data_IF_726180749527
#
_entry.id   IF_726180749527
#
_cell.length_a   1.000
_cell.length_b   1.000
_cell.length_c   1.000
_cell.angle_alpha   90.00
_cell.angle_beta   90.00
_cell.angle_gamma   90.00
#
_symmetry.space_group_name_H-M   'P 1'
#
loop_
_entity.id
_entity.type
_entity.pdbx_description
1 polymer ?
#
# COMPACT_ATOMS: atom_id res chain seq x y z
N UNK A 1 -26.05 -18.06 8.62
CA UNK A 1 -24.15 -18.36 8.64
C UNK A 1 -23.98 -16.89 9.01
N UNK A 2 -23.01 -16.69 9.82
CA UNK A 2 -21.99 -15.68 10.03
C UNK A 2 -21.45 -15.17 8.83
N UNK A 3 -21.77 -14.80 8.14
CA UNK A 3 -20.43 -14.18 7.28
C UNK A 3 -19.40 -13.54 7.59
N UNK A 4 -18.25 -14.12 7.33
CA UNK A 4 -16.97 -13.71 8.06
C UNK A 4 -16.30 -12.57 6.77
N UNK A 5 -15.74 -11.47 7.15
CA UNK A 5 -14.95 -10.42 6.68
C UNK A 5 -13.96 -11.21 6.02
N UNK A 6 -14.07 -11.42 4.57
CA UNK A 6 -12.70 -12.21 3.69
C UNK A 6 -11.86 -11.04 3.58
N UNK A 7 -10.43 -10.94 3.73
CA UNK A 7 -9.36 -10.05 3.56
C UNK A 7 -8.70 -11.01 2.87
N UNK A 8 -8.35 -10.18 1.61
CA UNK A 8 -7.09 -10.33 0.49
C UNK A 8 -6.24 -9.71 0.60
N UNK A 9 -5.28 -10.02 0.40
CA UNK A 9 -3.86 -9.83 0.08
C UNK A 9 -2.91 -9.82 -0.88
N UNK A 10 -2.49 -9.09 -1.91
CA UNK A 10 -1.78 -9.08 -3.05
C UNK A 10 -0.67 -8.66 -2.15
N UNK A 11 0.54 -9.81 -2.55
CA UNK A 11 1.82 -9.52 -2.44
C UNK A 11 3.21 -9.72 -3.22
N UNK A 12 3.82 -9.42 -2.99
CA UNK A 12 4.99 -9.07 -4.21
C UNK A 12 6.22 -9.17 -3.56
N UNK A 13 6.66 -9.08 -2.64
CA UNK A 13 7.96 -9.18 -1.48
C UNK A 13 7.38 -10.51 -0.97
N UNK A 14 8.35 -11.70 -1.08
CA UNK A 14 8.53 -13.03 -0.27
C UNK A 14 8.90 -12.36 1.14
N UNK A 15 8.49 -13.37 2.08
CA UNK A 15 8.29 -12.76 3.85
C UNK A 15 7.60 -11.59 4.27
N UNK A 16 7.23 -10.89 3.14
CA UNK A 16 7.19 -9.54 3.80
C UNK A 16 5.88 -9.53 4.96
N UNK A 17 5.36 -10.76 4.99
CA UNK A 17 4.50 -10.58 5.64
C UNK A 17 3.00 -10.02 5.93
N UNK A 18 1.85 -9.67 6.48
CA UNK A 18 0.66 -9.01 5.88
C UNK A 18 0.41 -7.80 6.81
N UNK A 19 1.69 -7.63 7.51
CA UNK A 19 2.12 -5.90 8.15
C UNK A 19 1.43 -6.14 9.76
N UNK A 20 0.97 -4.87 10.22
CA UNK A 20 0.53 -4.66 11.48
C UNK A 20 -0.61 -4.90 11.38
N UNK A 21 -1.81 -4.94 10.62
CA UNK A 21 -2.50 -4.92 11.04
C UNK A 21 -3.34 -6.52 10.68
N UNK A 22 -2.67 -7.38 10.51
CA UNK A 22 -3.00 -9.01 10.57
C UNK A 22 -3.65 -8.84 11.61
N UNK A 23 -2.94 -9.43 12.88
CA UNK A 23 -3.29 -9.70 14.40
C UNK A 23 -5.03 -9.04 14.48
N UNK A 24 -4.88 -7.29 14.33
CA UNK A 24 -6.16 -6.49 14.24
C UNK A 24 -7.05 -7.06 13.56
N UNK A 25 -7.17 -7.50 11.95
CA UNK A 25 -8.48 -7.94 11.09
C UNK A 25 -8.47 -9.70 11.63
N UNK A 26 -7.63 -10.42 12.20
CA UNK A 26 -7.76 -11.40 13.06
C UNK A 26 -8.70 -11.13 14.17
N UNK A 27 -8.58 -10.23 15.23
CA UNK A 27 -9.21 -10.16 16.41
C UNK A 27 -10.61 -9.47 15.85
N UNK A 28 -11.05 -9.15 14.70
CA UNK A 28 -12.52 -8.88 13.85
C UNK A 28 -12.66 -10.15 13.50
N UNK A 29 -12.10 -10.90 13.31
CA UNK A 29 -12.75 -12.80 13.12
C UNK A 29 -12.56 -12.48 11.47
N UNK A 30 -11.92 -11.90 10.78
CA UNK A 30 -11.56 -11.94 9.45
C UNK A 30 -10.95 -13.34 9.05
N UNK A 31 -11.17 -13.61 7.79
CA UNK A 31 -10.49 -14.86 7.19
C UNK A 31 -9.88 -14.10 6.16
N UNK A 32 -8.53 -14.47 6.48
CA UNK A 32 -7.48 -13.81 5.58
C UNK A 32 -6.52 -14.95 4.75
N UNK A 33 -6.79 -14.34 2.79
CA UNK A 33 -6.36 -14.97 2.42
C UNK A 33 -5.05 -14.23 1.37
N UNK A 34 -4.18 -14.73 0.72
CA UNK A 34 -3.27 -13.95 -0.26
C UNK A 34 -3.07 -14.28 -1.61
N UNK A 35 -2.57 -13.90 -2.76
CA UNK A 35 -1.51 -13.81 -3.71
C UNK A 35 -0.58 -13.28 -3.63
N UNK A 36 0.47 -14.50 -3.77
CA UNK A 36 2.03 -14.32 -3.60
C UNK A 36 2.38 -14.27 -5.31
N UNK A 37 2.09 -12.61 -5.52
CA UNK A 37 3.16 -12.53 -6.99
C UNK A 37 4.57 -13.06 -7.35
N UNK A 38 5.44 -12.86 -6.16
CA UNK A 38 6.62 -13.44 -6.15
C UNK A 38 7.20 -14.65 -5.86
N UNK A 39 5.89 -15.66 -5.80
CA UNK A 39 5.79 -17.13 -6.14
C UNK A 39 5.60 -17.95 -7.52
N UNK A 40 4.91 -16.71 -8.47
CA UNK A 40 4.42 -17.13 -9.86
C UNK A 40 5.23 -17.30 -10.85
N UNK A 41 5.75 -18.11 -11.74
CA UNK A 41 6.43 -18.34 -12.72
C UNK A 41 6.06 -17.55 -13.75
N UNK A 42 7.42 -16.55 -13.92
CA UNK A 42 7.71 -15.29 -14.87
C UNK A 42 7.17 -15.73 -16.43
N UNK A 43 7.93 -17.11 -16.83
CA UNK A 43 7.65 -17.88 -17.76
C UNK A 43 6.02 -17.78 -18.54
N UNK A 44 5.28 -17.81 -17.51
CA UNK A 44 4.47 -18.47 -17.88
C UNK A 44 3.16 -17.60 -17.43
N UNK A 45 1.86 -17.35 -18.99
CA UNK A 45 1.07 -16.27 -18.91
C UNK A 45 -0.26 -16.52 -17.51
N UNK A 46 -0.39 -15.54 -16.71
CA UNK A 46 -1.05 -15.99 -15.33
C UNK A 46 -2.70 -14.97 -15.97
N UNK A 47 -3.68 -16.17 -16.06
CA UNK A 47 -4.56 -15.83 -16.71
C UNK A 47 -5.58 -15.25 -15.22
N UNK A 48 -6.48 -14.35 -15.82
CA UNK A 48 -7.28 -13.97 -14.51
C UNK A 48 -8.12 -14.62 -13.81
N UNK A 49 -8.55 -15.53 -14.08
CA UNK A 49 -9.13 -16.78 -13.25
C UNK A 49 -8.69 -17.55 -12.38
N UNK A 50 -6.67 -17.53 -12.47
CA UNK A 50 -6.02 -17.57 -11.38
C UNK A 50 -6.20 -16.86 -10.46
N UNK A 51 -6.50 -15.65 -10.24
CA UNK A 51 -6.98 -14.87 -9.30
C UNK A 51 -8.38 -15.43 -8.52
N UNK A 52 -8.76 -14.73 -7.43
CA UNK A 52 -9.63 -14.59 -6.54
C UNK A 52 -10.80 -14.42 -7.55
N UNK A 53 -12.21 -14.77 -6.88
CA UNK A 53 -13.35 -14.03 -7.93
C UNK A 53 -13.62 -12.43 -6.95
N UNK A 54 -13.89 -11.41 -7.26
CA UNK A 54 -13.73 -10.11 -6.54
C UNK A 54 -15.01 -10.29 -6.10
N UNK A 55 -15.83 -11.45 -5.84
CA UNK A 55 -17.28 -11.67 -5.05
C UNK A 55 -16.67 -12.16 -3.87
N UNK A 56 -15.45 -13.02 -3.57
CA UNK A 56 -14.83 -14.01 -2.41
C UNK A 56 -14.04 -12.56 -1.79
N UNK A 57 -13.68 -11.52 -2.19
CA UNK A 57 -12.79 -10.46 -1.17
C UNK A 57 -13.29 -8.93 -0.91
N UNK A 58 -14.18 -8.99 0.23
CA UNK A 58 -14.61 -7.70 0.83
C UNK A 58 -13.42 -6.73 1.07
N UNK A 59 -12.62 -7.07 1.33
CA UNK A 59 -11.91 -6.10 1.70
C UNK A 59 -10.41 -6.39 0.82
N UNK A 60 -9.73 -5.59 -0.43
CA UNK A 60 -8.46 -5.98 -1.05
C UNK A 60 -7.37 -4.73 -0.29
N UNK A 61 -6.12 -5.64 0.35
CA UNK A 61 -4.93 -4.87 1.19
C UNK A 61 -4.04 -5.26 -0.07
N UNK A 62 -3.19 -4.05 -0.88
CA UNK A 62 -2.52 -4.50 -1.95
C UNK A 62 -0.82 -3.70 -1.12
N UNK A 63 0.07 -4.77 -1.21
CA UNK A 63 1.23 -4.79 -0.29
C UNK A 63 2.21 -3.91 -1.22
N UNK A 64 3.36 -3.09 -0.44
CA UNK A 64 4.60 -3.09 -1.28
C UNK A 64 5.51 -3.98 -2.44
N UNK A 65 6.58 -3.34 -3.00
CA UNK A 65 6.82 -4.05 -4.01
C UNK A 65 8.00 -3.47 -4.28
N UNK A 66 9.16 -4.55 -4.64
CA UNK A 66 10.80 -3.64 -5.20
C UNK A 66 10.53 -3.58 -6.77
N UNK A 67 9.76 -3.98 -7.65
CA UNK A 67 9.25 -3.52 -8.87
C UNK A 67 8.33 -2.00 -8.91
N UNK A 68 8.63 -1.61 -10.25
CA UNK A 68 8.00 -0.79 -10.66
C UNK A 68 6.52 -0.91 -11.14
N UNK A 69 5.03 -0.39 -10.87
CA UNK A 69 3.96 -0.84 -12.09
C UNK A 69 4.56 -1.05 -13.33
N UNK A 70 4.99 -0.13 -14.22
CA UNK A 70 5.84 -0.38 -15.12
C UNK A 70 6.60 -1.33 -16.00
N UNK A 71 7.27 -2.12 -15.06
CA UNK A 71 8.04 -3.16 -15.53
C UNK A 71 7.28 -4.38 -15.66
N UNK A 72 5.90 -4.25 -16.88
CA UNK A 72 5.12 -5.33 -17.28
C UNK A 72 6.02 -6.36 -18.13
N UNK A 73 6.85 -6.02 -19.03
CA UNK A 73 8.01 -6.88 -19.45
C UNK A 73 8.72 -8.08 -18.88
N UNK A 74 9.11 -7.66 -17.36
CA UNK A 74 9.95 -8.28 -16.27
C UNK A 74 8.66 -8.92 -15.53
N UNK A 75 7.74 -8.75 -15.60
CA UNK A 75 6.61 -9.41 -14.59
C UNK A 75 5.08 -9.48 -15.26
N UNK A 76 4.93 -10.06 -16.05
CA UNK A 76 4.09 -10.14 -16.87
C UNK A 76 2.39 -10.40 -15.74
N UNK A 77 2.74 -10.91 -14.92
CA UNK A 77 1.49 -10.55 -14.26
C UNK A 77 0.73 -9.38 -14.09
N UNK A 78 1.54 -8.11 -13.67
CA UNK A 78 0.84 -7.17 -13.62
C UNK A 78 0.23 -6.19 -14.82
N UNK A 79 0.08 -6.79 -15.76
CA UNK A 79 -1.08 -6.54 -16.93
C UNK A 79 -2.34 -7.22 -15.90
N UNK A 80 -2.71 -8.22 -15.54
CA UNK A 80 -3.72 -9.42 -15.08
C UNK A 80 -3.94 -8.91 -13.68
N UNK A 81 -2.86 -8.27 -12.87
CA UNK A 81 -3.31 -7.37 -11.69
C UNK A 81 -3.93 -6.78 -11.63
N UNK A 82 -3.62 -5.70 -12.69
CA UNK A 82 -3.98 -4.04 -13.05
C UNK A 82 -5.42 -4.34 -13.43
N UNK A 83 -5.68 -5.53 -14.52
CA UNK A 83 -7.33 -5.65 -15.01
C UNK A 83 -8.11 -6.27 -13.71
N UNK A 84 -7.70 -7.13 -13.20
CA UNK A 84 -8.23 -7.57 -12.29
C UNK A 84 -8.83 -6.62 -11.03
N UNK A 85 -7.57 -5.33 -10.60
CA UNK A 85 -8.24 -4.47 -9.77
C UNK A 85 -9.40 -3.32 -10.41
N UNK A 86 -9.01 -3.28 -11.72
CA UNK A 86 -9.72 -2.42 -12.42
C UNK A 86 -11.41 -2.99 -12.63
N UNK A 87 -11.98 -4.23 -12.25
CA UNK A 87 -13.41 -5.30 -11.98
C UNK A 87 -13.32 -4.70 -10.64
N UNK A 88 -12.63 -4.91 -9.89
CA UNK A 88 -12.45 -4.93 -8.30
C UNK A 88 -12.97 -3.59 -7.98
N UNK A 89 -12.45 -2.28 -8.33
CA UNK A 89 -12.64 -0.94 -8.05
C UNK A 89 -13.60 -0.63 -9.16
N UNK A 90 -14.22 -0.76 -9.93
CA UNK A 90 -15.71 -0.89 -10.37
C UNK A 90 -17.08 -1.36 -9.76
N UNK A 91 -16.22 -2.75 -8.87
CA UNK A 91 -17.24 -2.94 -8.12
C UNK A 91 -17.43 -2.18 -7.05
N UNK A 92 -16.80 -1.03 -6.82
CA UNK A 92 -16.91 -0.60 -5.62
C UNK A 92 -16.62 -0.81 -4.35
N UNK A 93 -15.97 -1.82 -4.64
CA UNK A 93 -15.20 -2.66 -3.27
C UNK A 93 -13.96 -2.15 -2.40
N UNK A 94 -13.92 -2.63 -1.27
CA UNK A 94 -12.60 -1.48 -0.46
C UNK A 94 -11.37 -2.01 -0.78
N UNK A 95 -10.37 -1.00 -0.58
CA UNK A 95 -9.26 -1.32 -1.73
C UNK A 95 -8.04 -0.25 -0.91
N UNK A 96 -7.04 -0.56 0.25
CA UNK A 96 -6.44 -0.03 0.86
C UNK A 96 -4.53 -0.66 -0.24
N UNK A 97 -4.29 0.49 -0.90
CA UNK A 97 -3.11 0.18 -1.58
C UNK A 97 -1.85 0.78 -0.77
N UNK A 98 -0.49 -0.19 -0.43
CA UNK A 98 0.46 0.18 0.55
C UNK A 98 1.59 0.36 -0.67
N UNK A 99 2.96 1.78 -0.80
CA UNK A 99 3.68 2.23 -1.60
C UNK A 99 3.06 1.48 -3.33
N UNK A 100 3.90 0.07 -3.63
CA UNK A 100 3.29 -0.08 -4.80
C UNK A 100 2.03 -0.38 -5.22
N UNK A 101 1.43 -0.92 -3.82
CA UNK A 101 0.07 -0.90 -3.87
C UNK A 101 -1.36 0.06 -4.42
N UNK A 102 -0.62 1.38 -3.48
CA UNK A 102 -1.20 2.63 -3.87
C UNK A 102 -0.90 3.11 -5.35
N UNK A 103 0.39 2.92 -5.89
CA UNK A 103 0.83 3.27 -7.22
C UNK A 103 -0.02 2.00 -8.55
N UNK A 104 -0.30 0.94 -7.86
CA UNK A 104 -1.12 -0.17 -8.80
C UNK A 104 -2.40 0.40 -8.82
N UNK A 105 -3.35 1.03 -7.78
CA UNK A 105 -4.52 1.43 -7.54
C UNK A 105 -4.26 2.61 -8.73
N UNK A 106 -3.56 3.33 -8.68
CA UNK A 106 -3.43 4.58 -9.15
C UNK A 106 -3.30 4.42 -10.69
N UNK A 107 -2.43 3.65 -11.11
CA UNK A 107 -1.94 3.10 -12.37
C UNK A 107 -3.36 2.59 -13.52
N UNK A 108 -4.07 1.37 -12.42
CA UNK A 108 -5.26 0.79 -13.00
C UNK A 108 -6.16 1.69 -13.43
N UNK A 109 -6.55 3.09 -12.97
CA UNK A 109 -7.22 4.28 -13.07
C UNK A 109 -6.68 5.32 -14.07
N UNK A 110 -5.62 4.44 -14.49
CA UNK A 110 -4.87 5.69 -15.08
C UNK A 110 -3.98 6.68 -15.39
N UNK A 111 -3.55 6.73 -13.58
CA UNK A 111 -3.09 7.76 -13.48
C UNK A 111 -1.54 7.51 -13.63
N UNK A 112 -0.23 8.54 -13.94
CA UNK A 112 1.16 7.98 -13.98
C UNK A 112 1.56 7.59 -12.63
N UNK A 113 2.65 6.60 -13.01
CA UNK A 113 3.59 6.43 -11.79
C UNK A 113 4.94 6.68 -13.02
N UNK A 114 5.76 7.68 -12.33
CA UNK A 114 6.85 7.80 -12.92
C UNK A 114 7.99 8.11 -11.50
N UNK A 115 9.57 8.52 -11.22
CA UNK A 115 10.65 8.32 -10.78
C UNK A 115 10.09 9.89 -9.91
N UNK A 116 10.27 9.86 -8.57
CA UNK A 116 10.19 11.17 -8.01
C UNK A 116 11.56 12.01 -8.12
N UNK A 117 11.90 12.83 -8.04
CA UNK A 117 12.54 14.05 -8.05
C UNK A 117 13.57 13.54 -7.02
N UNK A 118 13.42 12.76 -5.77
CA UNK A 118 14.13 12.32 -4.86
C UNK A 118 13.63 11.59 -4.20
N UNK A 119 14.61 10.61 -3.71
CA UNK A 119 13.87 8.86 -3.28
C UNK A 119 14.10 9.19 -1.81
N UNK A 120 12.82 8.20 -0.86
CA UNK A 120 12.55 9.16 0.31
C UNK A 120 13.13 7.09 1.16
N UNK A 121 13.87 7.17 2.14
CA UNK A 121 14.10 6.11 2.61
C UNK A 121 14.17 6.22 4.32
N UNK A 122 13.06 5.89 4.97
CA UNK A 122 13.65 6.06 6.41
C UNK A 122 12.01 7.11 6.84
N UNK A 123 12.42 7.18 8.11
CA UNK A 123 11.07 7.69 8.93
C UNK A 123 10.94 9.45 8.75
N UNK A 124 10.24 9.86 7.93
CA UNK A 124 9.52 11.51 7.71
C UNK A 124 8.64 11.36 8.14
N UNK A 125 8.13 12.86 8.24
CA UNK A 125 6.87 13.61 8.61
C UNK A 125 6.27 14.00 7.71
N UNK A 126 5.08 13.41 7.34
CA UNK A 126 3.78 13.59 6.26
C UNK A 126 2.99 14.64 7.02
N UNK A 127 2.74 15.61 6.30
CA UNK A 127 1.58 16.32 6.65
C UNK A 127 -0.04 16.55 5.42
N UNK A 128 -1.31 16.56 6.49
CA UNK A 128 -2.32 16.45 6.20
C UNK A 128 -2.59 17.86 5.17
N UNK A 129 -3.04 17.42 4.02
CA UNK A 129 -3.67 18.47 2.68
C UNK A 129 -4.64 19.40 3.31
N UNK A 130 -4.18 21.25 3.57
CA UNK A 130 -5.82 21.64 4.02
C UNK A 130 -6.66 21.73 3.21
N UNK A 131 -7.74 21.72 3.98
CA UNK A 131 -9.46 21.82 3.47
C UNK A 131 -9.86 20.52 2.83
N UNK A 132 -9.39 19.07 2.88
CA UNK A 132 -9.55 18.49 3.00
C UNK A 132 -11.26 17.87 3.25
N UNK A 133 -12.58 17.42 2.59
CA UNK A 133 -13.84 17.71 2.84
C UNK A 133 -13.78 16.39 3.90
N UNK A 134 -14.99 16.97 5.04
CA UNK A 134 -15.26 16.66 5.74
C UNK A 134 -15.59 14.70 5.80
N UNK A 135 -15.94 14.35 4.98
CA UNK A 135 -16.46 13.20 4.82
C UNK A 135 -15.58 12.29 4.12
N UNK A 136 -14.46 12.73 3.72
CA UNK A 136 -12.90 11.99 3.36
C UNK A 136 -12.04 11.45 4.46
N UNK A 137 -11.38 10.59 4.48
CA UNK A 137 -10.85 10.55 5.43
C UNK A 137 -9.83 10.92 6.06
N UNK A 138 -10.02 11.02 7.73
CA UNK A 138 -9.39 11.76 8.51
C UNK A 138 -7.92 11.42 9.14
N UNK A 139 -7.04 12.52 8.95
CA UNK A 139 -5.84 12.39 8.88
C UNK A 139 -5.54 13.18 10.45
N UNK A 140 -4.17 12.86 11.14
CA UNK A 140 -3.26 13.96 12.01
C UNK A 140 -2.82 14.91 11.27
N UNK A 141 -2.98 16.33 11.54
CA UNK A 141 -2.46 17.63 10.81
C UNK A 141 -0.69 16.97 10.09
N UNK A 142 -0.33 16.44 11.06
CA UNK A 142 1.34 15.80 11.07
C UNK A 142 1.61 14.42 11.45
N UNK A 143 2.10 13.39 11.16
CA UNK A 143 2.24 12.05 11.49
C UNK A 143 3.52 11.99 10.77
N UNK A 144 4.47 11.07 11.87
CA UNK A 144 5.46 10.18 11.23
C UNK A 144 5.45 8.92 10.98
N UNK A 145 5.90 8.43 9.97
CA UNK A 145 5.80 7.34 8.80
C UNK A 145 7.16 6.64 8.27
N UNK A 146 7.32 5.53 8.06
CA UNK A 146 8.38 4.91 7.29
C UNK A 146 8.40 5.39 5.55
N UNK A 147 9.28 5.59 5.46
CA UNK A 147 9.50 5.88 3.53
C UNK A 147 10.09 4.72 3.13
N UNK A 148 9.54 4.26 1.95
CA UNK A 148 10.80 2.90 1.05
C UNK A 148 10.24 3.78 -0.17
N UNK A 149 10.76 4.54 -0.96
CA UNK A 149 10.30 4.49 -2.60
C UNK A 149 11.12 5.74 -2.84
N UNK A 150 10.86 5.21 -4.60
CA UNK A 150 11.57 6.27 -5.44
C UNK A 150 10.62 6.58 -6.70
N UNK A 151 10.10 6.22 -6.77
CA UNK A 151 8.55 6.56 -7.57
C UNK A 151 7.51 6.97 -6.78
N UNK A 152 6.64 8.02 -7.74
CA UNK A 152 5.43 8.43 -7.06
C UNK A 152 4.35 8.07 -8.10
N UNK A 153 3.16 8.46 -7.65
CA UNK A 153 1.97 8.41 -8.65
C UNK A 153 1.40 9.75 -8.88
N UNK A 154 0.93 10.13 -9.94
CA UNK A 154 -0.27 11.19 -9.94
C UNK A 154 -1.60 10.94 -8.71
N UNK A 155 -2.12 11.33 -8.62
CA UNK A 155 -3.27 11.77 -7.77
C UNK A 155 -4.30 11.32 -9.58
N UNK A 156 -5.01 9.93 -9.10
CA UNK A 156 -6.23 9.86 -10.04
C UNK A 156 -7.30 10.77 -10.42
N UNK A 157 -7.54 10.49 -11.43
CA UNK A 157 -8.97 11.50 -12.11
C UNK A 157 -9.87 11.26 -10.51
N UNK A 158 -10.75 12.32 -10.48
CA UNK A 158 -11.74 11.96 -9.17
C UNK A 158 -11.07 11.55 -7.46
N UNK A 159 -9.74 11.48 -7.36
CA UNK A 159 -9.45 11.42 -6.40
C UNK A 159 -9.42 12.68 -5.30
N UNK A 160 -9.48 12.59 -4.20
CA UNK A 160 -9.13 13.71 -3.25
C UNK A 160 -7.75 13.28 -2.56
N UNK A 161 -6.80 14.19 -2.51
CA UNK A 161 -5.14 14.42 -1.85
C UNK A 161 -5.44 14.75 -0.69
N UNK A 162 -4.70 13.58 -0.47
CA UNK A 162 -4.97 13.60 1.43
C UNK A 162 -3.82 14.16 1.93
N UNK A 163 -2.06 14.13 1.88
CA UNK A 163 -1.45 13.87 2.32
C UNK A 163 -0.65 14.41 1.20
N UNK A 164 0.52 15.16 2.30
CA UNK A 164 1.78 15.09 1.02
C UNK A 164 3.14 15.61 2.16
N UNK A 165 4.33 15.58 1.54
CA UNK A 165 5.61 15.71 2.12
C UNK A 165 6.20 16.64 1.38
N UNK A 166 7.37 17.41 1.69
CA UNK A 166 8.62 18.32 0.95
C UNK A 166 9.00 17.50 -0.36
N UNK A 167 9.17 15.83 0.39
CA UNK A 167 10.27 15.41 -0.96
C UNK A 167 8.97 14.89 -2.18
N UNK A 168 7.74 14.18 -1.70
CA UNK A 168 7.27 13.57 -2.78
C UNK A 168 5.75 14.42 -2.22
N UNK A 169 5.23 15.26 -3.53
CA UNK A 169 3.91 15.47 -2.77
C UNK A 169 2.66 14.20 -2.80
N UNK A 170 2.81 13.09 -3.17
CA UNK A 170 1.48 12.51 -3.11
C UNK A 170 1.30 11.59 -2.54
N UNK A 171 1.54 12.01 -0.95
CA UNK A 171 1.78 10.85 0.11
C UNK A 171 0.46 10.07 0.28
N UNK A 172 -0.70 10.46 -0.17
CA UNK A 172 -2.18 9.40 0.27
C UNK A 172 -3.18 10.21 -0.47
N UNK A 173 -3.98 9.34 -1.48
CA UNK A 173 -4.88 9.87 -1.97
C UNK A 173 -6.52 8.56 -1.32
N UNK A 174 -7.56 9.13 -1.65
CA UNK A 174 -8.73 8.53 -1.78
C UNK A 174 -9.38 8.84 -2.66
N UNK A 175 -10.34 7.48 -3.25
CA UNK A 175 -11.25 7.49 -4.50
C UNK A 175 -12.50 6.92 -3.73
N UNK A 176 -13.51 7.86 -4.03
CA UNK A 176 -14.76 7.34 -3.27
C UNK A 176 -14.77 7.85 -1.68
N UNK A 177 -15.57 6.55 -1.07
CA UNK A 177 -15.44 6.59 0.09
C UNK A 177 -14.94 5.27 1.09
N UNK A 178 -14.14 4.02 -0.30
CA UNK A 178 -13.70 3.08 0.65
C UNK A 178 -12.50 2.67 -0.35
N UNK A 179 -11.60 3.35 -1.14
CA UNK A 179 -10.58 3.32 -1.80
C UNK A 179 -9.49 4.33 -1.27
N UNK A 180 -8.28 3.67 -0.58
CA UNK A 180 -7.00 4.65 -0.02
C UNK A 180 -5.73 4.04 -0.70
N UNK A 181 -4.96 5.00 -0.97
CA UNK A 181 -3.76 5.08 -1.73
C UNK A 181 -2.85 5.67 -0.97
N UNK A 182 -1.59 4.71 -0.50
CA UNK A 182 -0.72 5.14 0.23
C UNK A 182 0.54 5.22 -0.34
N UNK A 183 1.32 6.14 -0.64
CA UNK A 183 2.70 6.10 -0.88
C UNK A 183 3.72 5.42 0.52
N UNK A 184 3.69 5.84 1.57
CA UNK A 184 4.46 5.43 2.65
C UNK A 184 3.96 4.35 3.35
N UNK A 185 4.44 3.78 4.23
CA UNK A 185 4.45 2.70 4.72
C UNK A 185 3.63 2.33 6.26
N UNK A 186 2.29 2.33 6.45
CA UNK A 186 2.11 2.60 7.61
C UNK A 186 1.64 1.11 8.12
N UNK A 187 2.28 0.17 7.38
CA UNK A 187 2.20 -1.61 7.64
C UNK A 187 3.37 -1.88 8.75
N UNK A 188 4.33 -0.87 8.75
CA UNK A 188 6.12 -1.54 8.31
C UNK A 188 5.85 -2.00 10.63
N UNK A 189 6.33 -3.20 10.84
CA UNK A 189 6.74 -3.83 12.18
C UNK A 189 7.94 -3.62 12.36
N UNK A 190 8.74 -3.43 13.44
CA UNK A 190 10.27 -3.63 14.04
C UNK A 190 10.54 -5.13 13.15
N UNK A 191 9.79 -6.08 13.43
CA UNK A 191 10.59 -7.46 12.56
C UNK A 191 10.69 -7.51 10.80
N UNK A 192 9.45 -6.58 10.63
CA UNK A 192 9.67 -6.51 8.55
C UNK A 192 10.35 -5.51 8.69
N UNK A 193 10.71 -4.56 9.34
CA UNK A 193 11.94 -3.69 9.31
C UNK A 193 13.59 -4.21 9.24
N UNK A 194 13.22 -5.36 10.03
CA UNK A 194 14.32 -5.73 9.96
C UNK A 194 14.78 -6.56 9.06
N UNK A 195 14.14 -7.69 8.30
CA UNK A 195 14.08 -8.21 7.02
C UNK A 195 14.62 -7.45 5.89
N UNK A 196 13.87 -6.07 5.78
CA UNK A 196 14.13 -5.50 5.19
C UNK A 196 15.37 -4.91 4.84
N UNK A 197 16.30 -4.85 6.19
CA UNK A 197 17.55 -4.12 6.65
C UNK A 197 18.57 -5.48 5.91
N UNK A 198 18.45 -6.25 6.31
CA UNK A 198 19.12 -7.77 5.72
C UNK A 198 19.23 -7.83 4.37
N UNK A 199 18.37 -6.82 3.12
CA UNK A 199 18.51 -6.41 1.73
C UNK A 199 19.28 -5.74 1.42
N UNK A 200 20.45 -5.86 1.53
CA UNK A 200 21.35 -4.44 0.72
C UNK A 200 21.80 -4.76 -0.65
N UNK A 201 21.11 -5.33 -1.27
CA UNK A 201 21.25 -4.87 -2.74
C UNK A 201 19.80 -4.17 -2.86
N UNK A 202 18.53 -4.42 -1.78
CA UNK A 202 17.86 -3.12 -2.44
C UNK A 202 18.04 -1.96 -1.71
N UNK A 203 18.61 -1.56 -0.34
CA UNK A 203 19.41 -0.42 0.41
C UNK A 203 20.39 0.24 -0.72
N UNK A 204 21.33 -0.26 -1.44
CA UNK A 204 22.21 0.29 -2.16
C UNK A 204 21.61 0.77 -3.61
N UNK A 205 20.44 0.73 -4.20
CA UNK A 205 19.27 1.39 -4.98
C UNK A 205 18.82 3.03 -4.57
N UNK A 206 19.38 2.87 -2.88
CA UNK A 206 18.89 4.68 -3.02
C UNK A 206 19.86 4.96 -2.00
N UNK A 207 20.21 6.41 -2.93
CA UNK A 207 20.76 7.42 -2.40
C UNK A 207 20.32 8.86 -2.55
N UNK A 208 21.02 9.94 -1.72
CA UNK A 208 20.54 11.28 -1.94
C UNK A 208 19.85 11.52 -0.13
N UNK A 209 19.89 13.11 -0.20
CA UNK A 209 19.63 13.51 1.31
C UNK A 209 18.54 12.83 2.02
N UNK A 210 17.60 12.26 1.69
CA UNK A 210 16.22 12.01 2.54
C UNK A 210 16.82 10.48 2.27
N UNK A 211 17.73 9.97 2.37
CA UNK A 211 17.72 8.26 2.33
C UNK A 211 18.98 8.14 3.96
N UNK A 212 18.08 7.64 4.57
CA UNK A 212 18.43 7.25 6.07
C UNK A 212 19.73 6.51 6.01
N UNK A 213 20.55 6.05 6.48
CA UNK A 213 21.19 4.87 6.98
C UNK A 213 20.77 4.06 7.65
N UNK A 214 21.43 2.10 7.08
CA UNK A 214 21.21 1.36 7.75
C UNK A 214 21.18 1.52 9.37
N UNK A 215 22.00 2.23 9.92
CA UNK A 215 22.51 2.42 11.11
C UNK A 215 21.71 3.21 11.77
N UNK A 216 21.02 4.35 10.98
CA UNK A 216 19.90 5.32 11.77
C UNK A 216 18.35 4.61 11.72
N UNK A 217 18.46 3.95 10.74
CA UNK A 217 16.89 2.70 11.02
C UNK A 217 17.42 1.76 11.95
N UNK A 218 18.23 1.23 12.02
CA UNK A 218 18.58 -0.13 13.66
C UNK A 218 18.34 0.23 14.31
N UNK A 219 18.23 1.98 14.71
CA UNK A 219 18.29 2.56 15.67
C UNK A 219 16.66 2.83 16.11
N UNK A 220 16.13 3.02 15.33
CA UNK A 220 14.10 2.35 15.22
C UNK A 220 13.97 2.31 16.85
N UNK A 221 12.95 2.72 17.19
CA UNK A 221 12.09 2.07 18.85
C UNK A 221 10.30 1.72 18.62
N UNK A 222 10.36 1.08 19.10
CA UNK A 222 8.50 0.68 18.84
C UNK A 222 7.50 1.56 18.62
N UNK A 223 7.94 3.05 19.22
CA UNK A 223 7.22 4.15 19.40
C UNK A 223 7.10 4.62 17.79
N UNK A 224 8.43 4.71 16.70
CA UNK A 224 8.65 5.16 15.21
C UNK A 224 7.33 4.40 14.50
N UNK A 225 6.84 3.10 14.92
CA UNK A 225 5.52 2.42 14.19
C UNK A 225 4.26 3.01 14.53
N UNK A 226 4.19 3.01 15.55
CA UNK A 226 2.51 3.29 16.27
C UNK A 226 1.79 3.86 15.87
N UNK A 227 2.08 5.29 15.06
CA UNK A 227 1.63 6.45 14.66
C UNK A 227 0.75 5.69 13.20
N UNK A 228 1.88 5.19 12.32
CA UNK A 228 1.38 4.72 10.96
C UNK A 228 0.21 3.59 11.37
N UNK A 229 0.63 2.04 12.41
CA UNK A 229 -0.02 1.23 12.60
C UNK A 229 -1.54 1.76 12.76
N UNK A 230 -1.53 2.65 13.63
CA UNK A 230 -2.85 3.09 13.79
C UNK A 230 -3.60 3.72 12.86
N UNK A 231 -2.54 4.51 12.20
CA UNK A 231 -3.57 5.14 10.18
C UNK A 231 -3.79 3.99 9.60
N UNK A 232 -3.37 2.60 9.53
CA UNK A 232 -3.51 1.72 8.75
C UNK A 232 -4.74 1.16 9.66
N UNK A 233 -4.73 0.91 10.85
CA UNK A 233 -6.38 0.24 11.13
C UNK A 233 -7.77 1.50 11.44
N UNK A 234 -7.18 2.52 11.30
CA UNK A 234 -8.39 3.69 11.45
C UNK A 234 -8.86 3.35 9.96
N UNK A 235 -7.82 3.25 8.71
CA UNK A 235 -8.12 3.14 7.21
C UNK A 235 -9.14 1.90 6.84
N UNK A 236 -8.62 1.12 7.83
CA UNK A 236 -9.61 -0.30 7.23
C UNK A 236 -10.85 -0.17 8.05
N UNK A 237 -11.15 0.32 9.18
CA UNK A 237 -12.22 1.00 9.70
C UNK A 237 -12.77 1.59 8.88
N UNK A 238 -12.46 2.80 8.05
CA UNK A 238 -13.36 3.82 7.59
C UNK A 238 -13.68 3.08 6.03
N UNK A 239 -13.00 2.31 5.45
CA UNK A 239 -13.17 1.93 4.06
C UNK A 239 -14.06 0.76 3.99
N UNK A 240 -13.70 -0.20 4.86
CA UNK A 240 -14.99 -1.00 5.63
C UNK A 240 -16.46 -0.68 6.36
N UNK A 241 -16.45 0.69 6.64
CA UNK A 241 -17.81 1.52 7.32
C UNK A 241 -18.74 1.47 5.88
N UNK A 242 -18.26 1.77 4.93
CA UNK A 242 -19.17 2.44 3.78
C UNK A 242 -19.69 1.29 3.02
N UNK A 243 -19.51 0.02 3.28
CA UNK A 243 -19.52 -1.02 2.68
C UNK A 243 -20.78 -1.86 3.54
N UNK A 244 -22.14 -1.87 3.07
CA UNK A 244 -23.17 -2.08 3.82
C UNK A 244 -23.41 -3.46 3.25
N UNK A 245 -23.24 -4.35 3.98
CA UNK A 245 -23.41 -6.14 3.33
C UNK A 245 -24.73 -6.49 3.84
#
# INVERSE_FOLDING_TARGET
MTSHLKVHYFQHIAGEGFGSCYTYLKQQGAVISATEFFALPVDQSLEIEALPSIEDVDLLIIMGGTMSVNDEVNFPWLKIEKRWLRRYLAAGKPAIGLCLGGQLIANALGAAVSRNEQQELGWATVRKIQHVPTECFELPEQFNVMQWHSETFEIPKGAVHLAENTVCRNQMYQIGKNVLGFQFHPEIVPETLALFLENDDELNKFSGQYVATEAELKKSTKLNFIEGNQILNSAIDYVLRQTVY
#
